data_IF_671499542337
#
_entry.id   IF_671499542337
#
_cell.length_a   1.000
_cell.length_b   1.000
_cell.length_c   1.000
_cell.angle_alpha   90.00
_cell.angle_beta   90.00
_cell.angle_gamma   90.00
#
_symmetry.space_group_name_H-M   'P 1'
#
loop_
_entity.id
_entity.type
_entity.pdbx_description
1 polymer ?
#
# COMPACT_ATOMS: atom_id res chain seq x y z
N UNK A 1 3.01 29.40 35.33
CA UNK A 1 2.56 29.65 34.21
C UNK A 1 2.48 29.41 32.73
N UNK A 2 2.34 28.92 32.08
CA UNK A 2 2.69 28.37 30.87
C UNK A 2 2.53 29.54 29.58
N UNK A 3 3.94 29.88 29.47
CA UNK A 3 4.21 30.50 28.02
C UNK A 3 3.60 30.09 27.00
N UNK A 4 1.99 31.22 26.75
CA UNK A 4 1.37 31.17 25.79
C UNK A 4 2.35 32.29 24.04
N UNK A 5 3.05 30.98 23.43
CA UNK A 5 3.38 31.57 22.02
C UNK A 5 2.55 31.82 21.40
N UNK A 6 2.52 33.22 21.33
CA UNK A 6 1.93 34.16 20.11
C UNK A 6 1.32 33.75 18.77
N UNK A 7 2.92 32.76 18.24
CA UNK A 7 2.75 32.29 16.81
C UNK A 7 2.82 30.82 16.80
N UNK A 8 1.76 30.48 17.50
CA UNK A 8 1.55 28.79 16.41
C UNK A 8 0.79 29.14 14.69
N UNK A 9 1.68 28.98 14.12
CA UNK A 9 1.35 29.12 12.31
C UNK A 9 0.59 27.85 12.37
N UNK A 10 -0.14 27.71 12.19
CA UNK A 10 -1.37 26.01 11.43
C UNK A 10 -0.10 25.38 10.43
N UNK A 11 0.86 24.98 10.43
CA UNK A 11 1.62 24.18 9.55
C UNK A 11 1.35 23.56 9.25
N UNK A 12 0.94 23.06 7.71
CA UNK A 12 0.27 22.41 7.23
C UNK A 12 1.73 20.94 6.86
N UNK A 13 1.14 19.88 7.45
CA UNK A 13 2.32 18.33 7.37
C UNK A 13 2.61 18.66 5.52
N UNK A 14 1.76 18.79 4.81
CA UNK A 14 1.63 18.79 3.14
C UNK A 14 3.11 19.41 2.75
N UNK A 15 3.35 20.55 3.52
CA UNK A 15 4.59 21.37 3.53
C UNK A 15 6.07 20.80 3.33
N UNK A 16 5.92 19.61 4.39
CA UNK A 16 7.10 18.64 4.95
C UNK A 16 7.21 17.74 4.62
N UNK A 17 5.91 16.71 3.46
CA UNK A 17 6.10 15.70 3.18
C UNK A 17 6.13 15.87 1.99
N UNK A 18 7.49 14.92 1.16
CA UNK A 18 7.61 15.34 -0.18
C UNK A 18 6.45 13.99 -1.17
N UNK A 19 5.47 13.74 -0.22
CA UNK A 19 4.60 13.10 -1.10
C UNK A 19 3.51 14.47 -1.65
N UNK A 20 3.21 14.50 -2.56
CA UNK A 20 2.32 15.76 -3.13
C UNK A 20 0.96 14.97 -2.98
N UNK A 21 0.50 13.86 -3.43
CA UNK A 21 -0.60 13.11 -3.37
C UNK A 21 -0.89 12.39 -2.17
N UNK A 22 -0.95 13.61 -1.21
CA UNK A 22 -1.24 12.63 0.51
C UNK A 22 -2.48 11.69 0.88
N UNK A 23 -3.32 12.11 -0.27
CA UNK A 23 -4.40 11.27 0.27
C UNK A 23 -4.26 9.97 -0.33
N UNK A 24 -3.75 10.08 -2.06
CA UNK A 24 -3.89 8.41 -2.94
C UNK A 24 -2.95 7.79 -1.99
N UNK A 25 -1.67 8.14 -1.42
CA UNK A 25 -0.85 7.96 -0.42
C UNK A 25 -1.44 6.72 0.82
N UNK A 26 -2.43 7.35 1.41
CA UNK A 26 -2.95 7.32 3.09
C UNK A 26 -4.02 6.10 2.29
N UNK A 27 -4.51 6.66 0.88
CA UNK A 27 -5.50 5.10 0.76
C UNK A 27 -4.47 3.81 -0.31
N UNK A 28 -3.47 4.26 -0.43
CA UNK A 28 -2.34 3.04 -0.86
C UNK A 28 -2.27 2.33 0.43
N UNK A 29 -1.79 3.08 1.83
CA UNK A 29 -0.99 2.69 2.94
C UNK A 29 -2.04 1.49 3.57
N UNK A 30 -3.32 2.00 3.35
CA UNK A 30 -4.33 1.30 3.96
C UNK A 30 -5.06 -0.03 2.91
N UNK A 31 -4.62 -0.45 1.82
CA UNK A 31 -5.04 -0.92 0.66
C UNK A 31 -4.06 -2.40 0.76
N UNK A 32 -2.40 -1.63 1.30
CA UNK A 32 -1.42 -2.68 1.25
C UNK A 32 -1.78 -3.32 2.50
N UNK A 33 -1.65 -2.45 4.07
CA UNK A 33 -1.95 -3.19 5.33
C UNK A 33 -3.11 -4.21 5.15
N UNK A 34 -3.87 -3.86 4.14
CA UNK A 34 -5.70 -4.35 4.47
C UNK A 34 -5.03 -6.31 3.48
N UNK A 35 -4.79 -6.17 2.19
CA UNK A 35 -3.98 -6.53 2.04
C UNK A 35 -3.57 -7.99 2.27
N UNK A 36 -2.19 -7.33 3.00
CA UNK A 36 -1.50 -7.94 3.68
C UNK A 36 -1.80 -8.98 4.53
N UNK A 37 -2.90 -8.65 5.52
CA UNK A 37 -3.49 -9.16 6.46
C UNK A 37 -4.80 -9.81 6.04
N UNK A 38 -5.58 -9.38 5.47
CA UNK A 38 -6.12 -10.80 4.39
C UNK A 38 -4.99 -11.61 4.21
N UNK A 39 -4.50 -11.79 3.51
CA UNK A 39 -3.20 -12.57 3.26
C UNK A 39 -3.05 -13.47 4.17
N UNK A 40 -2.05 -13.07 5.39
CA UNK A 40 -2.11 -13.50 6.30
C UNK A 40 -3.03 -14.65 7.27
N UNK A 41 -4.17 -13.74 7.18
CA UNK A 41 -5.58 -14.90 7.55
C UNK A 41 -5.24 -15.66 7.00
N UNK A 42 -5.69 -15.97 5.71
CA UNK A 42 -6.35 -16.81 4.55
C UNK A 42 -5.45 -18.01 4.64
N UNK A 43 -4.05 -17.48 4.71
CA UNK A 43 -2.95 -18.48 4.39
C UNK A 43 -2.74 -19.26 6.00
N UNK A 44 -2.76 -18.12 7.26
CA UNK A 44 -2.90 -19.20 8.60
C UNK A 44 -3.69 -20.51 8.00
N UNK A 45 -2.79 -21.90 8.62
CA UNK A 45 -3.34 -22.93 8.73
C UNK A 45 -3.76 -23.84 7.04
N UNK A 46 -3.10 -23.20 6.10
CA UNK A 46 -2.99 -23.76 4.90
C UNK A 46 -1.80 -24.36 4.60
N UNK A 47 -1.33 -25.72 3.72
CA UNK A 47 -0.47 -26.30 3.25
C UNK A 47 0.78 -25.24 2.85
N UNK A 48 1.94 -25.67 2.79
CA UNK A 48 3.50 -24.89 2.49
C UNK A 48 3.38 -24.29 1.04
N UNK A 49 2.84 -25.33 0.27
CA UNK A 49 2.46 -24.93 -1.19
C UNK A 49 2.04 -24.16 -1.80
N UNK A 50 0.69 -24.21 -0.72
CA UNK A 50 -0.24 -22.98 -1.08
C UNK A 50 0.31 -21.36 -0.72
N UNK A 51 0.78 -21.76 0.56
CA UNK A 51 1.94 -20.20 1.29
C UNK A 51 2.66 -19.89 0.26
N UNK A 52 3.54 -20.96 -0.34
CA UNK A 52 4.50 -20.51 -1.39
C UNK A 52 4.11 -19.83 -2.49
N UNK A 53 3.22 -20.57 -2.68
CA UNK A 53 2.46 -19.68 -4.18
C UNK A 53 1.74 -17.95 -4.21
N UNK A 54 1.15 -18.08 -3.22
CA UNK A 54 0.56 -16.53 -3.14
C UNK A 54 1.38 -15.54 -2.65
N UNK A 55 3.08 -16.08 -2.08
CA UNK A 55 3.96 -15.36 -1.52
C UNK A 55 4.53 -14.71 -2.74
N UNK A 56 4.83 -15.78 -3.61
CA UNK A 56 5.42 -15.64 -4.74
C UNK A 56 4.56 -14.58 -5.98
N UNK A 57 3.40 -15.25 -5.63
CA UNK A 57 2.88 -14.06 -6.37
C UNK A 57 3.05 -12.74 -6.56
N UNK A 58 2.80 -12.69 -4.66
CA UNK A 58 2.91 -11.35 -4.40
C UNK A 58 4.41 -10.08 -4.60
N UNK A 59 5.67 -11.09 -4.40
CA UNK A 59 6.78 -10.66 -4.95
C UNK A 59 6.97 -10.63 -6.34
N UNK A 60 6.32 -10.99 -7.34
CA UNK A 60 6.44 -10.95 -8.99
C UNK A 60 5.19 -9.43 -9.17
N UNK A 61 4.27 -9.39 -8.57
CA UNK A 61 3.43 -8.72 -8.73
C UNK A 61 4.03 -7.21 -7.80
N UNK A 62 4.45 -7.15 -6.74
CA UNK A 62 4.94 -5.48 -6.27
C UNK A 62 6.42 -5.94 -6.16
N UNK A 63 7.01 -6.73 -6.39
CA UNK A 63 8.57 -5.95 -6.20
C UNK A 63 9.36 -6.50 -7.45
N UNK A 64 9.21 -7.30 -8.10
CA UNK A 64 9.68 -7.82 -9.14
C UNK A 64 9.38 -7.14 -10.61
N UNK A 65 8.02 -6.84 -11.10
CA UNK A 65 7.01 -6.37 -11.87
C UNK A 65 7.85 -4.44 -12.00
N UNK A 66 8.74 -4.48 -13.02
CA UNK A 66 9.07 -3.40 -12.77
C UNK A 66 8.32 -2.02 -13.07
N UNK A 67 8.29 -0.98 -12.90
CA UNK A 67 7.33 0.24 -12.68
C UNK A 67 8.07 0.94 -13.65
N UNK A 68 6.59 1.35 -14.83
CA UNK A 68 6.66 2.55 -15.78
C UNK A 68 6.92 3.43 -15.46
N UNK A 69 8.07 4.39 -16.08
CA UNK A 69 7.93 6.13 -15.49
C UNK A 69 7.36 6.53 -15.96
N UNK A 70 6.24 6.50 -16.95
CA UNK A 70 5.19 6.95 -17.80
C UNK A 70 4.21 7.29 -16.90
N UNK A 71 3.79 5.90 -15.98
CA UNK A 71 2.76 6.16 -15.32
C UNK A 71 2.66 6.32 -14.27
N UNK A 72 1.87 6.61 -13.36
CA UNK A 72 2.29 7.56 -12.03
C UNK A 72 2.11 5.95 -11.04
N UNK A 73 2.75 6.00 -9.87
CA UNK A 73 3.14 4.61 -9.02
C UNK A 73 1.30 3.71 -8.67
N UNK A 74 0.70 4.79 -8.00
CA UNK A 74 -0.72 4.97 -7.86
C UNK A 74 -1.61 3.68 -8.92
N UNK A 75 -1.35 4.60 -9.99
CA UNK A 75 -2.25 3.29 -11.44
C UNK A 75 -1.69 1.87 -11.51
N UNK A 76 -0.39 2.17 -11.71
CA UNK A 76 0.09 0.60 -11.24
C UNK A 76 -0.08 -0.36 -10.00
N UNK A 77 0.21 0.47 -9.17
CA UNK A 77 -0.41 -0.37 -8.34
C UNK A 77 -1.51 -0.87 -7.86
N UNK A 78 -2.78 -0.09 -8.58
CA UNK A 78 -4.10 -0.52 -8.43
C UNK A 78 -4.25 -1.71 -9.60
N UNK A 79 -3.57 -1.60 -10.90
CA UNK A 79 -3.74 -2.45 -11.73
C UNK A 79 -2.96 -4.37 -11.25
N UNK A 80 -2.21 -3.50 -10.28
CA UNK A 80 -1.26 -5.12 -9.60
C UNK A 80 -2.18 -5.51 -8.50
N UNK A 81 -3.42 -4.91 -7.87
CA UNK A 81 -4.17 -5.24 -7.17
C UNK A 81 -5.42 -5.92 -7.47
N UNK A 82 -5.60 -5.17 -8.62
CA UNK A 82 -6.56 -5.90 -9.70
C UNK A 82 -6.27 -7.46 -10.04
N UNK A 83 -5.34 -7.32 -10.50
CA UNK A 83 -4.48 -8.94 -10.72
C UNK A 83 -4.28 -9.62 -9.88
N UNK A 84 -4.19 -9.40 -8.76
CA UNK A 84 -4.02 -10.11 -7.60
C UNK A 84 -5.12 -10.55 -6.91
N UNK A 85 -6.35 -9.40 -7.07
CA UNK A 85 -7.74 -10.02 -7.35
C UNK A 85 -8.27 -11.13 -7.97
N UNK A 86 -8.15 -10.79 -9.15
CA UNK A 86 -8.78 -11.47 -10.02
C UNK A 86 -8.21 -13.21 -9.72
N UNK A 87 -6.58 -13.19 -9.18
CA UNK A 87 -6.48 -14.81 -9.15
C UNK A 87 -6.57 -15.27 -7.40
N UNK A 88 -6.60 -13.87 -6.73
CA UNK A 88 -6.79 -14.84 -5.40
C UNK A 88 -8.17 -14.38 -4.07
N UNK A 89 -9.18 -13.85 -5.03
CA UNK A 89 -10.47 -13.23 -4.81
C UNK A 89 -9.97 -11.86 -4.53
N UNK A 90 -11.38 -11.27 -4.26
CA UNK A 90 -11.39 -10.28 -3.70
C UNK A 90 -11.58 -9.27 -2.44
N UNK A 91 -10.69 -8.66 -2.34
CA UNK A 91 -10.19 -8.58 -0.67
C UNK A 91 -11.14 -6.54 -0.59
#
# INVERSE_FOLDING_TARGET
GECAKENRSKVKVSKWIDTPELTRNQQFTLQWHDLLHAMEERLTGEDEGKQREENLLLLRLFYLLPYEGTIDFYTQFTERMEHWNGQNGQI
#
